data_IF_823174789425
#
_entry.id   IF_823174789425
#
_cell.length_a   1.000
_cell.length_b   1.000
_cell.length_c   1.000
_cell.angle_alpha   90.00
_cell.angle_beta   90.00
_cell.angle_gamma   90.00
#
_symmetry.space_group_name_H-M   'P 1'
#
loop_
_entity.id
_entity.type
_entity.pdbx_description
1 polymer ?
#
# COMPACT_ATOMS: atom_id res chain seq x y z
N UNK A 1 4.55 29.92 -3.16
CA UNK A 1 3.66 28.80 -1.94
C UNK A 1 4.10 27.96 -1.78
N UNK A 2 5.26 27.71 -0.71
CA UNK A 2 5.58 26.46 -0.31
C UNK A 2 4.80 25.23 0.17
N UNK A 3 4.77 24.54 -1.35
CA UNK A 3 3.55 23.15 -0.99
C UNK A 3 4.46 22.35 0.03
N UNK A 4 3.88 22.12 1.13
CA UNK A 4 4.41 21.23 2.15
C UNK A 4 4.28 20.07 1.36
N UNK A 5 6.03 19.24 1.56
CA UNK A 5 6.24 17.86 1.05
C UNK A 5 6.63 16.95 2.16
N UNK A 6 6.41 15.13 1.92
CA UNK A 6 6.88 14.69 2.89
C UNK A 6 6.80 13.15 2.65
N UNK A 7 7.78 12.27 3.29
CA UNK A 7 8.21 11.08 3.23
C UNK A 7 6.37 10.19 3.33
N UNK A 8 6.06 8.80 2.05
CA UNK A 8 5.61 8.47 1.90
C UNK A 8 5.52 7.26 2.79
N UNK A 9 4.89 6.58 3.72
CA UNK A 9 5.19 5.81 4.75
C UNK A 9 4.97 4.78 4.00
N UNK A 10 4.30 4.23 2.93
CA UNK A 10 4.90 2.94 2.17
C UNK A 10 6.42 2.48 1.52
N UNK A 11 6.41 3.84 0.50
CA UNK A 11 7.20 3.52 -0.69
C UNK A 11 8.39 4.51 -0.38
N UNK A 12 8.45 5.35 0.38
CA UNK A 12 9.63 6.50 0.97
C UNK A 12 9.38 7.36 -0.37
N UNK A 13 8.71 7.56 -1.32
CA UNK A 13 8.84 8.98 -2.37
C UNK A 13 8.25 9.92 -1.81
N UNK A 14 8.93 11.46 -1.85
CA UNK A 14 8.49 12.49 -1.42
C UNK A 14 7.43 12.84 -1.96
N UNK A 15 6.36 13.30 -1.29
CA UNK A 15 4.82 13.79 -1.71
C UNK A 15 4.22 14.61 -1.23
N UNK A 16 3.51 15.59 -1.53
CA UNK A 16 2.58 16.59 -0.89
C UNK A 16 1.49 15.76 0.15
N UNK A 17 1.97 16.46 1.40
CA UNK A 17 0.87 16.57 2.51
C UNK A 17 -0.78 16.38 2.09
N UNK A 18 -1.02 15.01 2.35
CA UNK A 18 -2.36 14.42 2.07
C UNK A 18 -2.71 14.14 3.44
N UNK A 19 -4.43 14.00 3.60
CA UNK A 19 -4.43 13.34 4.95
C UNK A 19 -4.08 12.28 5.63
N UNK A 20 -3.83 11.33 5.02
CA UNK A 20 -3.43 9.83 4.96
C UNK A 20 -1.76 10.05 4.68
N UNK A 21 -0.97 8.92 5.37
CA UNK A 21 0.25 8.94 5.52
C UNK A 21 0.84 8.31 4.46
N UNK A 22 0.12 8.16 3.14
CA UNK A 22 0.70 7.45 1.58
C UNK A 22 0.63 8.54 0.59
N UNK A 23 1.31 8.36 -0.59
CA UNK A 23 0.86 8.96 -1.36
C UNK A 23 -0.23 8.51 -2.13
N UNK A 24 -0.75 9.01 -2.83
CA UNK A 24 -2.29 8.34 -3.52
C UNK A 24 -2.02 7.34 -4.81
N UNK A 25 -0.47 6.52 -4.82
CA UNK A 25 -0.65 5.72 -6.07
C UNK A 25 -0.65 4.73 -5.14
N UNK A 26 0.20 4.55 -3.40
CA UNK A 26 0.15 3.87 -2.47
C UNK A 26 -1.68 3.57 -1.66
N UNK A 27 -1.90 4.55 -1.95
CA UNK A 27 -3.47 4.48 -1.27
C UNK A 27 -4.77 3.34 -2.57
N UNK A 28 -4.12 3.63 -3.75
CA UNK A 28 -4.81 3.09 -4.49
C UNK A 28 -4.51 1.70 -5.01
N UNK A 29 -2.81 1.27 -4.92
CA UNK A 29 -2.30 -0.13 -4.50
C UNK A 29 -2.84 -0.53 -3.16
N UNK A 30 -3.22 0.19 -2.01
CA UNK A 30 -3.73 -0.96 -1.16
C UNK A 30 -5.13 -1.00 -1.21
N UNK A 31 -5.67 -0.21 -1.86
CA UNK A 31 -7.52 -0.74 -2.52
C UNK A 31 -7.53 -1.59 -2.86
N UNK A 32 -6.53 -1.93 -4.27
CA UNK A 32 -6.40 -2.91 -4.97
C UNK A 32 -6.24 -4.17 -4.04
N UNK A 33 -5.36 -4.34 -3.53
CA UNK A 33 -4.46 -5.60 -2.38
C UNK A 33 -5.84 -5.83 -1.85
N UNK A 34 -6.41 -4.56 -0.71
CA UNK A 34 -7.43 -4.77 -0.11
C UNK A 34 -8.91 -5.39 -0.97
N UNK A 35 -8.82 -5.24 -2.07
CA UNK A 35 -10.37 -5.81 -2.90
C UNK A 35 -10.21 -7.27 -3.31
N UNK A 36 -8.58 -7.28 -3.38
CA UNK A 36 -7.96 -8.84 -3.68
C UNK A 36 -8.32 -9.69 -2.55
N UNK A 37 -7.75 -9.22 -1.37
CA UNK A 37 -7.58 -10.03 -0.26
C UNK A 37 -9.42 -10.07 0.26
N UNK A 38 -10.14 -9.42 -0.01
CA UNK A 38 -11.79 -9.88 0.10
C UNK A 38 -11.71 -11.41 -0.23
N UNK A 39 -11.62 -11.51 -1.73
CA UNK A 39 -11.74 -12.42 -2.52
C UNK A 39 -10.90 -13.87 -2.66
N UNK A 40 -9.55 -13.97 -1.76
CA UNK A 40 -8.41 -14.45 -1.06
C UNK A 40 -7.89 -14.14 -0.02
N UNK A 41 -8.73 -14.51 0.94
CA UNK A 41 -8.70 -13.90 2.36
C UNK A 41 -7.46 -15.11 2.92
N UNK A 42 -6.58 -15.96 1.87
CA UNK A 42 -5.63 -16.57 2.85
C UNK A 42 -4.33 -16.36 1.89
N UNK A 43 -4.05 -15.45 0.85
CA UNK A 43 -3.48 -15.09 -0.43
C UNK A 43 -2.13 -14.56 0.65
N UNK A 44 -1.16 -14.92 0.27
CA UNK A 44 0.45 -14.92 0.75
C UNK A 44 1.05 -13.41 0.01
N UNK A 45 1.71 -12.59 0.78
CA UNK A 45 2.36 -11.76 0.01
C UNK A 45 2.91 -11.65 -1.05
N UNK A 46 3.35 -13.18 -1.62
CA UNK A 46 3.99 -13.51 -2.63
C UNK A 46 2.34 -13.30 -4.19
N UNK A 47 1.81 -14.54 -3.76
CA UNK A 47 0.52 -14.54 -4.47
C UNK A 47 -0.46 -13.13 -4.49
N UNK A 48 -0.66 -12.34 -4.11
CA UNK A 48 -0.90 -10.82 -4.16
C UNK A 48 -0.32 -10.05 -5.09
N UNK A 49 1.25 -9.91 -4.41
CA UNK A 49 1.89 -9.43 -5.38
C UNK A 49 1.77 -9.80 -7.04
N UNK A 50 1.87 -10.91 -7.39
CA UNK A 50 1.76 -11.50 -8.26
C UNK A 50 0.50 -11.08 -9.15
N UNK A 51 -0.67 -11.14 -8.37
CA UNK A 51 -1.67 -11.05 -9.09
C UNK A 51 -2.45 -9.31 -9.16
N UNK A 52 -2.19 -8.89 -8.23
CA UNK A 52 -2.01 -7.38 -8.63
C UNK A 52 -1.53 -6.56 -8.72
N UNK A 53 -0.07 -7.01 -9.18
CA UNK A 53 1.14 -6.13 -9.74
C UNK A 53 1.49 -5.17 -8.99
N UNK A 54 1.42 -5.32 -7.66
CA UNK A 54 2.00 -4.01 -6.94
C UNK A 54 3.19 -4.74 -6.14
N UNK A 55 4.68 -4.28 -6.09
CA UNK A 55 5.37 -4.81 -6.01
C UNK A 55 5.40 -5.65 -4.58
N UNK A 56 6.12 -6.32 -4.20
CA UNK A 56 6.28 -7.30 -2.69
C UNK A 56 6.53 -6.99 -1.90
N UNK A 57 7.38 -5.67 -1.56
CA UNK A 57 8.23 -5.08 -0.79
C UNK A 57 6.75 -3.78 -0.28
N UNK A 58 6.11 -3.06 -1.64
CA UNK A 58 4.67 -2.35 -1.02
C UNK A 58 3.57 -3.11 0.15
N UNK A 59 3.43 -4.44 -0.88
CA UNK A 59 2.57 -5.39 0.07
C UNK A 59 2.95 -5.61 1.61
N UNK A 60 4.39 -6.05 1.77
CA UNK A 60 4.19 -6.10 2.86
C UNK A 60 4.68 -5.11 4.23
N UNK A 61 5.07 -3.75 2.88
CA UNK A 61 4.68 -2.74 4.00
C UNK A 61 3.56 -2.55 4.78
N UNK A 62 2.65 -2.82 3.47
CA UNK A 62 0.97 -2.31 3.94
C UNK A 62 0.83 -3.51 5.33
N UNK A 63 1.59 -4.35 5.10
CA UNK A 63 0.91 -5.83 5.98
C UNK A 63 1.51 -5.55 7.83
N UNK A 64 2.80 -4.79 7.50
CA UNK A 64 3.69 -4.66 8.29
C UNK A 64 3.63 -3.28 9.13
N UNK A 65 2.66 -2.31 8.43
CA UNK A 65 2.36 -1.01 9.44
C UNK A 65 0.64 -1.11 9.38
N UNK A 66 0.07 -2.72 9.91
CA UNK A 66 -0.90 -3.18 10.09
C UNK A 66 -2.33 -2.20 9.41
N UNK A 67 -1.97 -2.09 7.89
CA UNK A 67 -2.82 -1.47 6.93
C UNK A 67 -3.73 -2.24 6.20
N UNK A 68 -3.29 -3.50 6.42
CA UNK A 68 -3.73 -4.96 5.78
C UNK A 68 -3.73 -6.09 7.11
N UNK A 69 -4.49 -6.77 6.92
CA UNK A 69 -4.37 -7.74 7.61
C UNK A 69 -4.46 -8.76 6.78
N UNK A 70 -3.61 -10.41 7.08
CA UNK A 70 -3.57 -11.34 6.28
C UNK A 70 -4.51 -12.22 7.44
N UNK A 71 -4.93 -13.34 6.99
CA UNK A 71 -5.80 -14.05 8.08
C UNK A 71 -5.59 -15.46 7.60
#
# INVERSE_FOLDING_TARGET
MSSLQRICKCCGSLTPVTPFMFCDECLEERETVRHYLREHPKASPIEIAQHTHVQIEKVTNLVQQGSLVLR
#
